data_IF_931552981363
#
_entry.id   IF_931552981363
#
_cell.length_a   1.000
_cell.length_b   1.000
_cell.length_c   1.000
_cell.angle_alpha   90.00
_cell.angle_beta   90.00
_cell.angle_gamma   90.00
#
_symmetry.space_group_name_H-M   'P 1'
#
loop_
_entity.id
_entity.type
_entity.pdbx_description
1 polymer ?
#
# COMPACT_ATOMS: atom_id res chain seq x y z
N UNK A 1 35.26 -37.77 -75.98
CA UNK A 1 35.82 -37.88 -74.77
C UNK A 1 35.26 -36.80 -74.16
N UNK A 2 34.12 -36.81 -72.86
CA UNK A 2 33.89 -35.61 -72.72
C UNK A 2 33.73 -36.20 -71.35
N UNK A 3 35.14 -35.40 -70.18
CA UNK A 3 34.78 -35.31 -69.01
C UNK A 3 34.07 -34.43 -68.41
N UNK A 4 33.27 -35.43 -67.03
CA UNK A 4 32.25 -35.17 -66.76
C UNK A 4 32.68 -35.46 -64.95
N UNK A 5 32.97 -34.01 -64.42
CA UNK A 5 33.17 -33.51 -63.31
C UNK A 5 32.00 -33.58 -62.67
N UNK A 6 31.74 -34.69 -61.20
CA UNK A 6 30.81 -34.57 -60.43
C UNK A 6 31.23 -34.09 -59.24
N UNK A 7 30.26 -32.84 -59.02
CA UNK A 7 30.55 -31.96 -57.93
C UNK A 7 30.08 -32.58 -56.89
N UNK A 8 30.70 -33.09 -55.47
CA UNK A 8 30.61 -33.56 -54.44
C UNK A 8 29.88 -32.61 -53.69
N UNK A 9 28.60 -32.83 -53.01
CA UNK A 9 27.56 -32.38 -52.28
C UNK A 9 28.60 -31.62 -50.94
N UNK A 10 29.32 -30.48 -50.87
CA UNK A 10 29.69 -30.09 -50.04
C UNK A 10 28.98 -30.36 -48.55
N UNK A 11 29.77 -31.17 -47.50
CA UNK A 11 29.57 -30.84 -45.88
C UNK A 11 28.88 -29.75 -45.62
N UNK A 12 27.79 -29.37 -45.27
CA UNK A 12 27.29 -27.82 -44.82
C UNK A 12 27.41 -27.85 -43.22
N UNK A 13 28.68 -27.19 -43.14
CA UNK A 13 29.09 -27.56 -41.34
C UNK A 13 28.11 -26.72 -40.47
N UNK A 14 27.15 -27.22 -40.08
CA UNK A 14 26.66 -27.01 -39.13
C UNK A 14 27.28 -26.44 -37.80
N UNK A 15 28.00 -24.60 -38.73
CA UNK A 15 28.25 -24.22 -36.78
C UNK A 15 27.06 -23.98 -35.86
N UNK A 16 26.96 -25.23 -35.33
CA UNK A 16 26.72 -24.43 -33.64
C UNK A 16 26.57 -22.91 -33.27
N UNK A 17 25.71 -22.67 -33.37
CA UNK A 17 25.47 -21.15 -33.32
C UNK A 17 25.49 -20.73 -31.64
N UNK A 18 26.48 -20.97 -30.98
CA UNK A 18 26.40 -20.89 -29.20
C UNK A 18 25.91 -19.25 -28.89
N UNK A 19 26.13 -18.50 -29.66
CA UNK A 19 25.86 -17.06 -29.33
C UNK A 19 24.40 -16.47 -29.40
N UNK A 20 23.39 -17.19 -29.88
CA UNK A 20 22.26 -16.71 -29.32
C UNK A 20 21.53 -17.54 -28.19
N UNK A 21 21.74 -17.96 -27.39
CA UNK A 21 21.05 -18.55 -26.30
C UNK A 21 22.22 -17.47 -24.87
N UNK A 22 23.22 -17.58 -25.14
CA UNK A 22 24.19 -16.34 -24.49
C UNK A 22 23.48 -14.64 -24.58
N UNK A 23 23.01 -14.38 -25.83
CA UNK A 23 22.92 -12.61 -26.27
C UNK A 23 21.27 -12.87 -25.48
N UNK A 24 20.78 -13.62 -25.35
CA UNK A 24 18.94 -13.45 -24.67
C UNK A 24 18.92 -13.47 -23.11
N UNK A 25 20.19 -14.27 -22.71
CA UNK A 25 20.67 -14.30 -20.83
C UNK A 25 20.73 -12.63 -21.08
N UNK A 26 21.71 -12.03 -21.47
CA UNK A 26 22.36 -10.96 -21.14
C UNK A 26 21.09 -9.76 -21.49
N UNK A 27 20.36 -10.23 -22.28
CA UNK A 27 19.42 -8.90 -22.62
C UNK A 27 18.19 -9.22 -21.55
N UNK A 28 18.21 -10.19 -20.57
CA UNK A 28 17.21 -10.63 -19.85
C UNK A 28 17.97 -10.23 -18.41
N UNK A 29 19.02 -10.27 -18.27
CA UNK A 29 20.03 -9.84 -17.27
C UNK A 29 19.85 -8.06 -17.22
N UNK A 30 20.10 -7.61 -17.89
CA UNK A 30 19.86 -5.67 -18.21
C UNK A 30 18.74 -5.50 -17.64
N UNK A 31 17.51 -6.33 -18.43
CA UNK A 31 16.23 -5.81 -18.24
C UNK A 31 16.35 -6.11 -16.35
N UNK A 32 16.14 -7.08 -15.82
CA UNK A 32 16.06 -7.59 -14.51
C UNK A 32 16.83 -6.12 -13.77
N UNK A 33 17.34 -5.34 -14.10
CA UNK A 33 17.76 -4.38 -12.92
C UNK A 33 16.91 -3.20 -13.08
N UNK A 34 17.60 -2.98 -11.76
CA UNK A 34 16.14 -1.69 -10.99
C UNK A 34 15.30 -2.07 -10.94
N UNK A 35 14.07 -1.36 -11.92
CA UNK A 35 12.42 -1.15 -11.03
C UNK A 35 12.05 -2.91 -11.05
N UNK A 36 12.63 -3.37 -12.04
CA UNK A 36 11.58 -5.10 -12.59
C UNK A 36 12.32 -5.80 -11.14
N UNK A 37 13.30 -5.79 -10.80
CA UNK A 37 13.78 -6.41 -9.52
C UNK A 37 13.37 -5.63 -8.08
N UNK A 38 13.04 -4.22 -7.85
CA UNK A 38 12.09 -4.27 -6.94
C UNK A 38 11.08 -4.63 -6.95
N UNK A 39 10.52 -4.47 -7.95
CA UNK A 39 9.00 -4.54 -7.93
C UNK A 39 8.79 -6.66 -7.78
N UNK A 40 9.59 -7.41 -8.35
CA UNK A 40 9.50 -8.77 -8.07
C UNK A 40 10.35 -9.07 -6.86
N UNK A 41 10.44 -7.95 -5.94
CA UNK A 41 11.17 -8.49 -4.24
C UNK A 41 9.55 -8.17 -3.36
N UNK A 42 9.09 -6.86 -3.82
CA UNK A 42 8.00 -6.44 -3.07
C UNK A 42 7.08 -7.25 -3.39
N UNK A 43 6.73 -7.71 -4.70
CA UNK A 43 5.34 -9.04 -4.81
C UNK A 43 5.67 -10.31 -4.10
N UNK A 44 7.34 -10.69 -4.19
CA UNK A 44 7.60 -12.07 -3.41
C UNK A 44 7.29 -11.70 -1.71
N UNK A 45 7.79 -10.44 -1.82
CA UNK A 45 7.17 -10.13 -0.02
C UNK A 45 5.95 -10.46 0.08
N UNK A 46 5.16 -9.64 -0.66
CA UNK A 46 3.39 -10.29 -0.23
C UNK A 46 3.28 -11.54 -0.38
N UNK A 47 3.72 -12.22 -1.26
CA UNK A 47 3.11 -13.51 -1.49
C UNK A 47 3.86 -14.44 -0.51
N UNK A 48 4.84 -14.03 0.12
CA UNK A 48 5.46 -14.68 1.55
C UNK A 48 4.45 -14.45 2.39
N UNK A 49 3.96 -13.36 2.62
CA UNK A 49 3.13 -12.72 4.06
C UNK A 49 1.86 -13.82 3.82
N UNK A 50 1.12 -13.78 2.43
CA UNK A 50 -0.09 -14.23 2.48
C UNK A 50 0.23 -15.52 2.53
N UNK A 51 0.97 -16.33 1.92
CA UNK A 51 1.68 -17.56 2.13
C UNK A 51 1.41 -18.14 3.68
N UNK A 52 2.39 -18.00 4.58
CA UNK A 52 2.34 -17.85 5.63
C UNK A 52 1.28 -17.62 6.70
N UNK A 53 0.36 -16.58 5.93
CA UNK A 53 -0.97 -16.36 7.02
C UNK A 53 -1.74 -17.34 6.24
N UNK A 54 -2.22 -18.18 5.12
CA UNK A 54 -2.92 -19.13 4.71
C UNK A 54 -2.66 -20.48 5.67
N UNK A 55 -1.23 -20.20 6.04
CA UNK A 55 -0.80 -21.48 6.95
C UNK A 55 -1.60 -21.64 8.17
N UNK A 56 -2.31 -23.08 8.38
CA UNK A 56 -2.79 -23.02 9.81
C UNK A 56 -2.10 -23.10 11.15
N UNK A 57 -2.07 -22.16 11.94
CA UNK A 57 -1.56 -22.01 12.95
C UNK A 57 -1.63 -23.18 13.64
N UNK A 58 -2.32 -24.13 13.93
CA UNK A 58 -2.01 -25.62 14.70
C UNK A 58 -0.99 -26.44 14.22
N UNK A 59 -0.47 -26.29 13.24
CA UNK A 59 0.59 -27.18 13.25
C UNK A 59 2.18 -26.91 12.58
N UNK A 60 3.18 -25.96 13.28
CA UNK A 60 4.00 -25.20 13.14
C UNK A 60 5.46 -25.99 12.68
N UNK A 61 5.02 -27.59 12.36
CA UNK A 61 5.72 -28.41 11.80
C UNK A 61 5.94 -28.36 10.36
N UNK A 62 4.78 -28.59 10.20
CA UNK A 62 4.24 -27.86 8.65
C UNK A 62 5.06 -26.51 8.52
N UNK A 63 4.79 -25.62 8.87
CA UNK A 63 5.56 -24.46 8.58
C UNK A 63 7.14 -24.40 8.37
N UNK A 64 7.75 -25.18 9.14
CA UNK A 64 9.07 -25.52 9.01
C UNK A 64 9.23 -26.47 8.25
N UNK A 65 8.82 -27.64 7.98
CA UNK A 65 8.60 -28.61 6.64
C UNK A 65 8.46 -27.61 5.33
N UNK A 66 7.51 -26.71 5.29
CA UNK A 66 7.82 -25.47 3.86
C UNK A 66 9.11 -24.76 3.80
N UNK A 67 9.30 -24.49 5.03
CA UNK A 67 10.72 -23.64 4.71
C UNK A 67 12.27 -24.25 4.15
N UNK A 68 11.87 -25.75 5.20
CA UNK A 68 12.83 -26.81 4.68
C UNK A 68 13.03 -27.35 3.55
N UNK A 69 11.40 -27.86 2.89
CA UNK A 69 11.72 -28.24 1.76
C UNK A 69 11.95 -27.53 0.40
N UNK A 70 11.48 -26.10 0.71
CA UNK A 70 12.05 -24.68 -0.51
C UNK A 70 13.55 -24.34 0.15
N UNK A 71 13.85 -24.20 1.13
CA UNK A 71 15.59 -24.24 1.48
C UNK A 71 16.08 -25.39 0.52
N UNK A 72 15.58 -26.83 1.05
CA UNK A 72 16.39 -27.62 0.50
C UNK A 72 16.55 -28.01 -1.38
N UNK A 73 15.25 -27.63 -1.82
CA UNK A 73 15.56 -27.77 -3.21
C UNK A 73 16.29 -26.40 -3.51
N UNK A 74 16.20 -25.29 -3.10
CA UNK A 74 17.40 -24.36 -3.51
C UNK A 74 18.50 -24.62 -3.28
N UNK A 75 19.27 -25.21 -2.32
CA UNK A 75 19.95 -25.49 -2.33
C UNK A 75 20.70 -26.65 -3.06
N UNK A 76 19.98 -27.96 -3.52
CA UNK A 76 19.90 -29.12 -3.83
C UNK A 76 20.27 -28.82 -5.22
N UNK A 77 19.16 -27.77 -6.15
CA UNK A 77 19.24 -27.16 -7.50
C UNK A 77 20.54 -26.09 -7.77
N UNK A 78 21.10 -25.78 -6.63
CA UNK A 78 22.67 -25.12 -6.53
C UNK A 78 24.04 -25.83 -6.87
N UNK A 79 23.76 -27.06 -5.65
CA UNK A 79 24.92 -27.93 -5.81
C UNK A 79 24.65 -29.13 -6.76
N UNK A 80 23.61 -29.29 -7.86
CA UNK A 80 23.27 -30.01 -8.64
C UNK A 80 22.91 -29.77 -9.99
N UNK A 81 23.43 -28.15 -10.13
CA UNK A 81 23.31 -27.97 -11.24
C UNK A 81 24.14 -27.81 -12.15
N UNK A 82 24.84 -28.53 -12.93
CA UNK A 82 25.47 -29.21 -13.82
C UNK A 82 25.72 -28.03 -15.28
N UNK A 83 26.13 -28.54 -16.25
CA UNK A 83 25.83 -27.64 -17.47
C UNK A 83 24.51 -27.19 -17.62
N UNK A 84 23.50 -27.92 -17.13
CA UNK A 84 21.72 -27.20 -17.37
C UNK A 84 21.32 -26.48 -16.45
N UNK A 85 22.10 -25.79 -15.55
CA UNK A 85 22.31 -24.61 -14.80
C UNK A 85 21.41 -23.20 -15.12
N UNK A 86 21.51 -23.01 -16.51
CA UNK A 86 20.52 -21.76 -16.97
C UNK A 86 19.55 -22.12 -17.19
N UNK A 87 18.83 -23.50 -16.96
CA UNK A 87 17.35 -23.74 -17.09
C UNK A 87 16.93 -24.20 -15.57
N UNK A 88 17.62 -24.27 -15.01
CA UNK A 88 17.06 -24.95 -13.74
C UNK A 88 16.34 -23.46 -12.67
N UNK A 89 17.08 -22.27 -13.07
CA UNK A 89 16.57 -21.17 -12.51
C UNK A 89 14.61 -20.77 -13.15
N UNK A 90 14.58 -20.69 -14.49
CA UNK A 90 13.35 -19.93 -14.72
C UNK A 90 12.82 -21.02 -15.06
N UNK A 91 12.64 -22.80 -14.97
CA UNK A 91 11.77 -23.70 -14.36
C UNK A 91 11.15 -23.40 -12.98
N UNK A 92 12.20 -23.34 -12.15
CA UNK A 92 12.15 -22.76 -10.68
C UNK A 92 10.67 -21.68 -10.82
N UNK A 93 11.28 -20.85 -11.28
CA UNK A 93 10.18 -19.64 -11.16
C UNK A 93 9.01 -19.92 -11.70
N UNK A 94 8.61 -20.90 -13.06
CA UNK A 94 7.38 -21.14 -13.55
C UNK A 94 6.69 -22.26 -12.83
N UNK A 95 7.58 -23.11 -11.88
CA UNK A 95 7.15 -24.13 -11.28
C UNK A 95 6.35 -23.42 -10.29
N UNK A 96 7.38 -22.14 -9.38
CA UNK A 96 6.39 -21.65 -8.64
C UNK A 96 5.48 -20.79 -8.85
N UNK A 97 5.60 -20.03 -10.05
CA UNK A 97 4.30 -19.03 -10.50
C UNK A 97 3.05 -19.87 -10.74
N UNK A 98 2.82 -21.47 -11.42
CA UNK A 98 2.12 -22.31 -11.32
C UNK A 98 1.50 -22.66 -10.06
N UNK A 99 2.45 -23.08 -9.29
CA UNK A 99 1.66 -23.32 -7.55
C UNK A 99 0.86 -22.22 -7.33
N UNK A 100 1.90 -20.59 -7.21
CA UNK A 100 0.49 -19.64 -6.84
C UNK A 100 -0.44 -19.74 -7.53
N UNK A 101 -0.51 -19.99 -9.01
CA UNK A 101 -1.63 -19.97 -9.43
C UNK A 101 -2.80 -20.98 -9.00
N UNK A 102 -2.40 -21.90 -8.79
CA UNK A 102 -3.52 -23.05 -8.43
C UNK A 102 -3.89 -22.51 -6.76
N UNK A 103 -3.62 -22.12 -6.00
CA UNK A 103 -3.62 -21.62 -4.80
C UNK A 103 -3.91 -20.33 -4.86
N UNK A 104 -4.01 -19.33 -5.22
CA UNK A 104 -4.99 -18.20 -5.20
C UNK A 104 -6.31 -18.69 -5.03
N UNK A 105 -6.83 -18.21 -4.10
CA UNK A 105 -8.44 -18.30 -4.18
C UNK A 105 -8.98 -18.14 -5.67
N UNK A 106 -10.06 -18.29 -5.94
CA UNK A 106 -10.82 -18.32 -7.00
C UNK A 106 -11.04 -16.83 -6.80
N UNK A 107 -11.04 -15.66 -7.75
CA UNK A 107 -11.21 -14.25 -7.23
C UNK A 107 -12.74 -14.14 -7.42
N UNK A 108 -12.52 -14.57 -5.75
CA UNK A 108 -14.51 -14.58 -5.19
C UNK A 108 -15.14 -13.94 -6.27
N UNK A 109 -16.27 -14.24 -7.26
CA UNK A 109 -16.97 -13.70 -7.67
C UNK A 109 -17.98 -12.59 -7.18
N UNK A 110 -16.97 -11.41 -7.74
CA UNK A 110 -17.67 -9.95 -7.46
C UNK A 110 -19.48 -10.03 -7.26
N UNK A 111 -19.67 -10.09 -6.42
CA UNK A 111 -21.06 -10.66 -5.75
C UNK A 111 -21.72 -9.77 -6.60
N UNK A 112 -22.37 -10.99 -7.42
CA UNK A 112 -23.34 -10.81 -8.62
C UNK A 112 -24.57 -9.72 -8.19
N UNK A 113 -24.49 -8.37 -8.77
CA UNK A 113 -25.40 -7.38 -8.75
C UNK A 113 -26.84 -8.15 -8.66
N UNK A 114 -27.08 -9.12 -7.48
CA UNK A 114 -28.62 -9.65 -8.05
C UNK A 114 -29.64 -8.43 -7.91
N UNK A 115 -30.02 -8.43 -9.75
CA UNK A 115 -30.86 -7.57 -9.41
C UNK A 115 -32.73 -8.32 -8.85
N UNK A 116 -32.55 -7.36 -7.61
CA UNK A 116 -33.47 -7.59 -6.45
C UNK A 116 -34.79 -6.63 -7.07
N UNK A 117 -35.36 -7.74 -8.37
CA UNK A 117 -36.42 -6.92 -8.38
C UNK A 117 -37.38 -7.43 -7.05
N UNK A 118 -38.04 -6.90 -6.49
CA UNK A 118 -39.27 -6.91 -5.79
C UNK A 118 -40.00 -8.45 -5.07
N UNK A 119 -39.38 -8.06 -3.91
CA UNK A 119 -40.20 -8.69 -2.60
C UNK A 119 -39.30 -9.19 -1.54
N UNK A 120 -38.95 -8.41 -0.74
CA UNK A 120 -39.07 -8.32 0.63
C UNK A 120 -38.76 -7.24 1.68
N UNK A 121 -39.58 -6.17 2.07
CA UNK A 121 -39.93 -5.24 3.24
C UNK A 121 -39.59 -6.50 4.69
N UNK A 122 -38.75 -5.65 5.30
CA UNK A 122 -37.80 -6.41 6.78
C UNK A 122 -36.85 -7.64 6.49
N UNK A 123 -35.68 -7.62 7.12
CA UNK A 123 -34.83 -6.87 8.00
C UNK A 123 -33.84 -5.92 7.37
N UNK A 124 -33.65 -4.96 7.02
CA UNK A 124 -32.13 -4.86 7.05
C UNK A 124 -31.64 -4.22 8.63
N UNK A 125 -30.91 -5.68 8.40
CA UNK A 125 -30.05 -5.31 9.12
C UNK A 125 -28.69 -4.42 8.97
N UNK A 126 -28.73 -3.39 9.51
CA UNK A 126 -27.34 -2.37 9.13
C UNK A 126 -26.23 -3.13 9.80
N UNK A 127 -25.43 -3.81 8.67
CA UNK A 127 -24.44 -3.99 8.82
C UNK A 127 -23.71 -2.89 9.10
N UNK A 128 -23.57 -1.87 9.99
CA UNK A 128 -23.09 -0.90 10.40
C UNK A 128 -21.58 -1.16 10.10
N UNK A 129 -20.83 -0.78 9.16
CA UNK A 129 -19.15 -1.14 9.21
C UNK A 129 -18.70 0.09 9.77
N UNK A 130 -17.68 -0.35 10.89
CA UNK A 130 -17.57 -0.14 11.60
C UNK A 130 -15.96 -0.08 11.17
N UNK A 131 -16.11 1.56 10.79
CA UNK A 131 -14.81 2.44 10.42
C UNK A 131 -13.80 2.10 11.76
N UNK A 132 -12.66 1.76 11.00
CA UNK A 132 -11.80 1.90 12.29
C UNK A 132 -11.02 3.12 12.40
N UNK A 133 -10.55 3.18 13.27
CA UNK A 133 -9.76 4.82 13.05
C UNK A 133 -8.35 5.38 12.52
N UNK A 134 -8.36 4.20 11.73
CA UNK A 134 -6.97 3.70 10.61
C UNK A 134 -7.79 4.77 9.66
N UNK A 135 -9.06 4.45 9.31
CA UNK A 135 -10.09 4.41 8.20
C UNK A 135 -10.85 6.17 7.86
N UNK A 136 -10.91 6.40 9.37
CA UNK A 136 -11.32 7.33 9.38
C UNK A 136 -10.53 8.83 9.38
N UNK A 137 -9.18 8.09 9.74
CA UNK A 137 -7.77 9.32 9.36
C UNK A 137 -7.45 9.23 7.96
N UNK A 138 -7.64 8.15 7.30
CA UNK A 138 -7.50 7.96 5.67
C UNK A 138 -8.40 8.92 5.08
N UNK A 139 -9.85 8.84 5.75
CA UNK A 139 -10.73 9.85 4.60
C UNK A 139 -10.79 10.69 4.92
N UNK A 140 -10.12 11.43 6.09
CA UNK A 140 -9.42 13.02 6.32
C UNK A 140 -8.28 13.72 5.86
N UNK A 141 -7.06 12.79 5.75
CA UNK A 141 -6.11 13.11 4.86
C UNK A 141 -6.18 12.97 3.33
N UNK A 142 -7.07 11.88 3.09
CA UNK A 142 -7.68 12.82 1.60
C UNK A 142 -8.52 13.83 1.10
N UNK A 143 -9.32 14.14 1.92
CA UNK A 143 -10.05 14.84 2.04
C UNK A 143 -8.89 16.33 1.77
N UNK A 144 -8.45 16.66 2.87
CA UNK A 144 -7.16 17.33 3.43
C UNK A 144 -6.17 17.56 2.38
N UNK A 145 -6.10 16.10 1.12
CA UNK A 145 -4.86 16.39 0.14
C UNK A 145 -6.11 16.31 -0.92
N UNK A 146 -7.12 16.71 -1.04
CA UNK A 146 -7.93 16.81 -2.70
C UNK A 146 -7.52 18.05 -2.78
N UNK A 147 -7.31 17.99 -4.46
CA UNK A 147 -6.86 19.03 -5.70
C UNK A 147 -5.42 19.16 -5.35
N UNK A 148 -4.78 18.49 -4.13
CA UNK A 148 -3.15 18.83 -4.00
C UNK A 148 -2.34 17.07 -4.57
N UNK A 149 -1.40 17.50 -5.16
CA UNK A 149 -0.31 16.69 -5.18
C UNK A 149 0.07 15.96 -3.60
N UNK A 150 -0.57 16.37 -2.36
CA UNK A 150 0.33 15.77 -0.88
C UNK A 150 0.08 17.17 -0.44
N UNK A 151 0.61 16.55 1.20
CA UNK A 151 0.58 17.61 2.26
C UNK A 151 2.00 17.81 2.80
N UNK A 152 2.54 18.52 3.20
CA UNK A 152 3.84 18.75 3.81
C UNK A 152 3.51 18.15 5.29
N UNK A 153 4.74 17.65 6.19
CA UNK A 153 4.18 17.60 7.66
C UNK A 153 4.18 19.20 8.77
N UNK A 154 4.96 19.50 8.27
CA UNK A 154 4.48 21.17 8.97
C UNK A 154 3.28 22.00 8.80
N UNK A 155 2.64 21.53 7.57
CA UNK A 155 1.08 22.06 7.33
C UNK A 155 0.11 20.90 7.72
N UNK A 156 0.80 19.50 7.53
CA UNK A 156 -0.28 18.14 8.63
C UNK A 156 -0.04 18.88 9.59
N UNK A 157 0.57 19.07 10.69
CA UNK A 157 0.44 19.11 12.08
C UNK A 157 -0.22 20.30 12.14
N UNK A 158 -0.55 21.72 11.50
CA UNK A 158 -1.27 22.13 12.09
C UNK A 158 -2.53 22.09 12.08
N UNK A 159 -3.06 21.21 10.60
CA UNK A 159 -4.17 20.65 10.60
C UNK A 159 -4.63 19.75 11.92
N UNK A 160 -3.95 18.86 12.04
CA UNK A 160 -3.69 17.68 13.31
C UNK A 160 -4.58 18.29 14.31
N UNK A 161 -4.02 19.31 14.80
CA UNK A 161 -3.80 20.27 15.40
C UNK A 161 -5.41 20.92 15.74
N UNK A 162 -6.10 21.31 15.02
CA UNK A 162 -7.13 21.50 15.24
C UNK A 162 -8.04 20.56 14.95
N UNK A 163 -7.91 19.35 14.58
CA UNK A 163 -8.89 18.71 14.55
C UNK A 163 -8.80 18.20 16.11
N UNK A 164 -10.42 17.67 16.40
CA UNK A 164 -10.52 17.73 18.15
C UNK A 164 -10.07 16.22 18.35
N UNK A 165 -9.68 15.55 17.57
CA UNK A 165 -9.44 13.81 18.06
C UNK A 165 -8.18 13.65 18.01
N UNK A 166 -7.14 15.06 17.41
CA UNK A 166 -5.97 14.76 17.55
C UNK A 166 -5.01 16.08 18.05
N UNK A 167 -6.32 16.79 19.02
CA UNK A 167 -5.94 18.34 19.29
C UNK A 167 -4.86 17.88 20.08
N UNK A 168 -3.78 18.23 20.35
CA UNK A 168 -2.93 18.01 21.34
C UNK A 168 -1.48 17.30 21.03
N UNK A 169 -1.60 16.66 19.79
CA UNK A 169 -0.68 16.04 19.32
C UNK A 169 1.10 16.37 19.06
N UNK A 170 1.83 16.18 19.39
CA UNK A 170 3.01 17.27 18.78
C UNK A 170 3.39 16.82 17.61
N UNK A 171 4.23 17.63 17.19
CA UNK A 171 5.09 17.69 15.58
C UNK A 171 6.04 16.03 15.73
N UNK A 172 6.61 15.90 16.71
CA UNK A 172 7.41 14.75 16.89
C UNK A 172 6.57 12.94 16.83
N UNK A 173 4.99 13.35 16.93
CA UNK A 173 4.28 12.26 16.77
C UNK A 173 3.77 11.64 15.71
N UNK A 174 3.85 12.92 14.34
CA UNK A 174 3.09 12.61 13.40
C UNK A 174 3.63 11.85 12.86
N UNK A 175 5.09 11.10 12.87
CA UNK A 175 5.57 10.63 12.03
C UNK A 175 5.86 8.80 12.57
N UNK A 176 5.81 8.87 13.82
CA UNK A 176 5.11 6.94 14.32
C UNK A 176 3.64 6.95 14.09
N UNK A 177 2.70 7.95 14.06
CA UNK A 177 1.20 7.92 13.64
C UNK A 177 1.37 7.21 12.14
N UNK A 178 1.59 7.93 11.35
CA UNK A 178 1.69 7.91 9.67
C UNK A 178 2.41 6.75 9.46
N UNK A 179 3.63 6.14 10.13
CA UNK A 179 4.35 5.15 10.01
C UNK A 179 3.41 3.79 10.91
N UNK A 180 2.68 3.85 11.81
CA UNK A 180 1.20 2.63 12.59
C UNK A 180 0.20 2.52 11.89
N UNK A 181 -0.06 3.84 10.78
CA UNK A 181 -0.87 3.41 9.57
C UNK A 181 -0.48 2.75 8.35
N UNK A 182 0.07 2.35 8.54
CA UNK A 182 1.08 2.33 7.39
C UNK A 182 1.44 3.50 5.63
N UNK A 183 1.38 4.57 6.22
CA UNK A 183 1.07 5.61 5.30
C UNK A 183 2.78 5.64 5.13
N UNK A 184 2.83 5.97 4.07
CA UNK A 184 4.50 5.70 3.52
C UNK A 184 4.56 7.09 3.32
N UNK A 185 5.73 7.62 3.64
CA UNK A 185 6.61 9.29 3.74
C UNK A 185 7.70 9.52 2.93
N UNK A 186 7.35 10.38 2.16
CA UNK A 186 8.28 10.95 1.02
C UNK A 186 9.15 12.07 1.75
N UNK A 187 10.87 11.99 1.68
CA UNK A 187 11.53 13.34 2.15
C UNK A 187 11.33 14.14 1.22
N UNK A 188 11.04 14.33 -0.17
CA UNK A 188 11.35 15.17 -0.89
C UNK A 188 10.49 15.76 -1.28
N UNK A 189 9.00 15.72 -0.83
CA UNK A 189 7.77 15.99 -1.95
C UNK A 189 7.69 17.60 -2.29
N UNK A 190 6.97 17.81 -3.24
CA UNK A 190 6.36 19.16 -4.04
C UNK A 190 5.27 19.46 -3.90
N UNK A 191 4.88 20.32 -3.39
CA UNK A 191 3.36 20.32 -3.11
C UNK A 191 3.45 22.30 -3.33
N UNK A 192 2.72 22.26 -4.97
CA UNK A 192 2.77 23.80 -5.25
C UNK A 192 3.98 24.15 -5.57
N UNK A 193 4.44 25.63 -5.20
CA UNK A 193 5.90 26.12 -4.92
C UNK A 193 6.88 25.20 -4.22
N UNK A 194 6.31 25.06 -3.39
CA UNK A 194 7.19 24.65 -2.42
C UNK A 194 7.84 23.21 -2.59
N UNK A 195 8.72 22.95 -2.60
CA UNK A 195 9.76 21.42 -2.92
C UNK A 195 10.43 21.09 -1.65
N UNK A 196 11.07 20.01 -1.21
CA UNK A 196 12.04 19.51 -0.86
C UNK A 196 11.97 19.22 1.23
N UNK A 197 10.69 19.04 1.17
CA UNK A 197 10.37 18.87 2.70
C UNK A 197 9.78 17.67 2.72
N UNK A 198 9.76 16.82 3.87
CA UNK A 198 8.95 15.84 3.91
C UNK A 198 7.41 15.81 4.06
N UNK A 199 6.61 14.91 3.76
CA UNK A 199 5.74 14.89 2.78
C UNK A 199 4.66 13.77 2.98
N UNK A 200 3.31 13.77 2.56
CA UNK A 200 2.88 12.83 2.88
C UNK A 200 2.23 12.91 1.07
N UNK A 201 2.63 11.87 0.07
CA UNK A 201 1.85 12.26 -1.11
C UNK A 201 0.49 11.50 -1.25
N UNK A 202 -0.47 12.61 -2.59
CA UNK A 202 -1.42 11.93 -2.54
C UNK A 202 -2.07 10.66 -2.92
N UNK A 203 -1.06 10.16 -3.77
CA UNK A 203 -1.31 8.75 -4.40
C UNK A 203 -1.07 7.70 -3.67
N UNK A 204 -0.31 7.94 -2.51
CA UNK A 204 -0.57 6.79 -1.23
C UNK A 204 -1.20 6.62 -0.83
N UNK A 205 -2.37 7.90 -0.78
CA UNK A 205 -3.26 7.97 0.36
C UNK A 205 -4.54 7.17 -0.52
N UNK A 206 -4.66 7.48 -1.77
CA UNK A 206 -5.69 7.24 -2.87
C UNK A 206 -5.03 5.25 -2.96
N UNK A 207 -3.88 5.26 -3.13
CA UNK A 207 -3.29 3.55 -3.19
C UNK A 207 -3.76 2.70 -1.56
N UNK A 208 -3.97 3.26 -0.33
CA UNK A 208 -4.39 2.55 0.50
C UNK A 208 -5.96 2.57 0.21
N UNK A 209 -6.36 3.91 0.18
CA UNK A 209 -7.98 3.75 0.22
C UNK A 209 -8.39 2.83 -0.52
N UNK A 210 -8.01 2.67 -2.58
CA UNK A 210 -8.28 1.91 -3.12
C UNK A 210 -7.64 -0.10 -2.57
N UNK A 211 -6.87 -0.34 -1.76
CA UNK A 211 -6.43 -1.25 -1.35
C UNK A 211 -7.43 -1.87 -0.11
N UNK A 212 -8.07 -1.00 0.32
CA UNK A 212 -8.85 -1.20 1.33
C UNK A 212 -10.77 -1.36 1.17
N UNK A 213 -10.82 -1.06 -0.52
CA UNK A 213 -12.42 -1.18 -0.27
C UNK A 213 -12.83 0.03 -0.60
N UNK A 214 -12.25 0.91 -0.34
CA UNK A 214 -13.14 3.11 0.71
C UNK A 214 -12.73 3.38 -0.26
N UNK A 215 -12.76 3.23 -1.77
CA UNK A 215 -12.45 3.87 -2.82
C UNK A 215 -13.89 4.35 -3.15
N UNK A 216 -14.25 5.46 -3.07
CA UNK A 216 -15.42 5.94 -3.70
C UNK A 216 -15.52 6.06 -5.23
N UNK A 217 -16.57 5.21 -5.76
CA UNK A 217 -16.61 4.37 -6.92
C UNK A 217 -16.33 5.65 -7.91
N UNK A 218 -15.94 5.88 -8.98
CA UNK A 218 -15.45 7.09 -9.98
C UNK A 218 -16.68 7.43 -10.69
N UNK A 219 -18.38 7.18 -10.07
CA UNK A 219 -19.16 7.17 -11.21
C UNK A 219 -20.28 7.98 -10.54
N UNK A 220 -20.03 8.19 -9.65
CA UNK A 220 -21.97 9.39 -8.60
C UNK A 220 -21.46 10.32 -9.00
N UNK A 221 -21.42 11.74 -9.35
CA UNK A 221 -21.48 12.50 -9.33
C UNK A 221 -22.69 13.23 -8.42
N UNK A 222 -23.06 12.50 -7.68
CA UNK A 222 -24.28 12.69 -6.04
C UNK A 222 -23.90 13.99 -5.96
N UNK A 223 -24.98 14.95 -5.88
CA UNK A 223 -24.87 15.97 -4.97
C UNK A 223 -25.40 15.57 -3.33
N UNK A 224 -24.68 14.87 -3.28
CA UNK A 224 -25.07 15.00 -1.23
C UNK A 224 -23.77 15.15 -0.44
N UNK A 225 -24.02 16.36 -0.29
CA UNK A 225 -23.35 17.06 0.78
C UNK A 225 -23.54 16.32 2.00
N UNK A 226 -24.67 15.83 2.30
CA UNK A 226 -25.36 15.69 3.97
C UNK A 226 -24.92 14.91 4.69
N UNK A 227 -23.79 13.69 3.77
CA UNK A 227 -22.88 12.93 4.88
C UNK A 227 -21.87 13.43 5.97
N UNK A 228 -20.96 14.88 5.40
CA UNK A 228 -20.14 15.37 5.91
C UNK A 228 -21.10 16.28 7.02
N UNK A 229 -22.46 16.40 6.72
CA UNK A 229 -23.29 17.65 7.34
C UNK A 229 -23.98 16.60 8.71
N UNK A 230 -24.17 15.26 8.64
CA UNK A 230 -24.40 14.26 9.85
C UNK A 230 -23.16 13.95 10.69
N UNK A 231 -22.37 13.86 10.24
CA UNK A 231 -21.16 14.08 11.11
C UNK A 231 -20.62 15.50 12.17
N UNK A 232 -21.41 16.48 11.62
CA UNK A 232 -21.30 17.97 12.62
C UNK A 232 -22.71 17.66 13.70
N UNK A 233 -24.05 17.28 12.96
CA UNK A 233 -24.78 17.17 13.96
C UNK A 233 -24.90 16.16 15.19
N UNK A 234 -24.06 15.17 14.99
CA UNK A 234 -24.11 13.91 15.99
C UNK A 234 -23.23 15.21 17.61
N UNK A 235 -23.43 16.22 17.41
CA UNK A 235 -22.28 16.90 18.72
C UNK A 235 -23.27 18.03 19.48
N UNK A 236 -24.59 18.15 18.77
CA UNK A 236 -25.26 19.25 19.45
C UNK A 236 -26.14 18.67 20.80
N UNK A 237 -25.21 18.08 21.64
CA UNK A 237 -26.31 18.24 22.83
C UNK A 237 -26.11 19.11 23.31
N UNK A 238 -26.01 20.53 23.48
CA UNK A 238 -25.64 21.19 24.94
C UNK A 238 -26.27 20.69 26.15
N UNK A 239 -26.15 20.10 26.76
CA UNK A 239 -26.05 20.32 28.68
C UNK A 239 -25.95 21.70 28.91
N UNK A 240 -27.30 21.84 28.87
CA UNK A 240 -27.76 23.27 29.45
C UNK A 240 -26.57 23.96 31.10
N UNK A 241 -25.72 24.58 31.07
CA UNK A 241 -25.38 25.04 32.39
C UNK A 241 -26.53 26.28 32.72
N UNK A 242 -27.17 25.09 34.13
CA UNK A 242 -27.98 26.00 34.18
C UNK A 242 -27.21 27.16 35.55
N UNK A 243 -27.13 28.20 35.56
CA UNK A 243 -26.28 29.26 36.53
C UNK A 243 -26.07 29.16 37.99
N UNK A 244 -25.14 30.01 38.41
CA UNK A 244 -24.83 30.33 39.34
C UNK A 244 -24.06 31.64 38.89
N UNK A 245 -24.42 32.72 38.37
CA UNK A 245 -24.70 33.92 39.63
C UNK A 245 -23.27 34.23 39.77
N UNK A 246 -22.93 35.59 39.69
CA UNK A 246 -22.12 36.68 40.41
C UNK A 246 -21.07 36.84 41.48
N UNK A 247 -20.13 37.74 41.19
CA UNK A 247 -18.80 37.44 41.56
C UNK A 247 -18.31 39.05 41.36
N UNK A 248 -18.68 39.70 40.72
CA UNK A 248 -17.88 41.17 41.07
C UNK A 248 -17.18 41.36 42.34
N UNK A 249 -16.13 41.65 41.98
CA UNK A 249 -15.59 42.77 43.57
C UNK A 249 -14.06 42.91 42.51
N UNK A 250 -13.97 44.61 41.83
CA UNK A 250 -13.03 45.14 42.34
C UNK A 250 -11.86 45.15 42.85
N UNK A 251 -10.81 45.42 42.64
CA UNK A 251 -9.41 45.77 43.03
C UNK A 251 -8.90 46.36 42.06
N UNK A 252 -8.33 47.61 41.68
CA UNK A 252 -7.42 48.27 42.22
C UNK A 252 -6.32 48.68 42.09
N UNK A 253 -5.61 48.86 41.17
CA UNK A 253 -4.39 49.94 41.42
C UNK A 253 -2.95 49.15 41.88
N UNK A 254 -1.76 49.06 41.03
CA UNK A 254 -0.12 49.82 41.17
C UNK A 254 0.37 49.53 39.90
N UNK A 255 0.39 50.18 39.24
CA UNK A 255 1.73 51.51 39.73
C UNK A 255 2.43 51.08 40.33
N UNK A 256 3.76 51.42 39.85
CA UNK A 256 4.95 51.10 40.62
C UNK A 256 5.79 50.08 41.10
N UNK A 257 6.80 50.05 40.13
CA UNK A 257 8.21 50.03 40.19
C UNK A 257 8.99 49.39 38.90
N UNK A 258 9.62 50.62 38.62
CA UNK A 258 10.95 51.02 38.30
C UNK A 258 12.24 50.32 38.76
N UNK A 259 12.59 50.00 38.23
CA UNK A 259 14.44 50.36 38.29
C UNK A 259 14.63 48.99 38.83
N UNK A 260 16.21 48.92 38.44
CA UNK A 260 17.60 48.44 39.01
C UNK A 260 17.35 46.44 38.53
N UNK A 261 18.45 45.64 38.08
CA UNK A 261 19.86 46.15 38.11
C UNK A 261 20.51 45.45 36.49
N UNK A 262 21.32 46.84 36.10
CA UNK A 262 22.51 46.32 36.34
C UNK A 262 23.10 45.48 35.14
#
# INVERSE_FOLDING_TARGET
MTDKTINEPGEQHTEDSPGLATRAVDSLRSGLTGEAATALLAGSGVLIRKGWQALPDDNPLARLGYVGLGGYIAVYAAAHAGPATPFVAPTAVLGWCIAAWTVSPEPGEEPEAEDHTDHAEEEAEEDGIELSERDVFLLWLEEVTRGRSGIHFTELHERLAKHPAWAGMKRTDVGPLLRGYGIPTERSLRVGPVAGRTGVARAAVEGLLSGAGLSPSPGVESSDSSLLETWCDLRESPGSPSGEELGEDSSSASDDQLERCL
#
